data_IF_423724654810
#
_entry.id   IF_423724654810
#
_cell.length_a   1.000
_cell.length_b   1.000
_cell.length_c   1.000
_cell.angle_alpha   90.00
_cell.angle_beta   90.00
_cell.angle_gamma   90.00
#
_symmetry.space_group_name_H-M   'P 1'
#
loop_
_entity.id
_entity.type
_entity.pdbx_description
1 polymer ?
#
# COMPACT_ATOMS: atom_id res chain seq x y z
N UNK A 1 26.93 -4.30 1.66
CA UNK A 1 26.01 -4.20 1.85
C UNK A 1 25.40 -5.00 1.23
N UNK A 2 24.20 -6.49 0.92
CA UNK A 2 23.64 -7.09 0.19
C UNK A 2 22.37 -6.20 -0.44
N UNK A 3 22.45 -6.49 -1.77
CA UNK A 3 21.38 -5.49 -2.22
C UNK A 3 20.51 -6.70 -3.49
N UNK A 4 19.27 -6.56 -3.03
CA UNK A 4 18.25 -6.96 -3.94
C UNK A 4 18.18 -6.76 -5.24
N UNK A 5 19.21 -7.86 -6.29
CA UNK A 5 18.80 -7.51 -7.89
C UNK A 5 17.94 -8.61 -8.25
N UNK A 6 16.90 -7.36 -9.14
CA UNK A 6 15.73 -8.22 -10.12
C UNK A 6 15.89 -8.03 -11.48
N UNK A 7 16.39 -9.33 -11.32
CA UNK A 7 16.80 -10.03 -13.08
C UNK A 7 15.40 -10.69 -13.80
N UNK A 8 14.45 -11.27 -13.11
CA UNK A 8 13.12 -11.40 -13.77
C UNK A 8 12.57 -10.70 -13.64
N UNK A 9 11.17 -10.13 -13.94
CA UNK A 9 9.84 -9.47 -13.70
C UNK A 9 9.17 -10.43 -12.93
N UNK A 10 8.69 -10.35 -11.59
CA UNK A 10 7.81 -11.28 -10.69
C UNK A 10 6.62 -10.84 -11.17
N UNK A 11 6.27 -10.65 -12.16
CA UNK A 11 4.79 -10.92 -12.57
C UNK A 11 4.66 -11.57 -14.00
N UNK A 12 5.46 -11.55 -14.48
CA UNK A 12 5.28 -11.91 -16.03
C UNK A 12 6.34 -13.06 -16.66
N UNK A 13 7.20 -13.22 -15.53
CA UNK A 13 8.79 -13.93 -16.05
C UNK A 13 9.28 -13.21 -17.10
N UNK A 14 9.47 -12.12 -17.39
CA UNK A 14 10.79 -11.59 -18.56
C UNK A 14 11.31 -11.12 -17.80
N UNK A 15 12.20 -11.02 -18.92
CA UNK A 15 14.02 -10.93 -18.22
C UNK A 15 14.39 -9.52 -19.43
N UNK A 16 13.85 -8.75 -20.39
CA UNK A 16 14.14 -7.91 -20.80
C UNK A 16 13.44 -6.78 -19.98
N UNK A 17 14.22 -5.44 -19.34
CA UNK A 17 14.27 -4.77 -18.14
C UNK A 17 15.07 -3.71 -18.78
N UNK A 18 13.92 -2.25 -18.77
CA UNK A 18 14.37 -0.99 -19.50
C UNK A 18 14.73 -0.48 -17.75
N UNK A 19 15.60 0.48 -17.97
CA UNK A 19 15.68 1.32 -17.63
C UNK A 19 14.31 2.50 -17.38
N UNK A 20 13.76 3.08 -16.74
CA UNK A 20 12.52 3.92 -16.79
C UNK A 20 12.84 5.08 -15.92
N UNK A 21 13.64 5.43 -14.74
CA UNK A 21 14.08 6.58 -13.87
C UNK A 21 14.64 6.64 -12.93
N UNK A 22 15.76 7.58 -12.62
CA UNK A 22 16.24 7.37 -11.00
C UNK A 22 15.67 8.50 -10.44
N UNK A 23 15.57 7.68 -9.38
CA UNK A 23 14.99 8.75 -8.26
C UNK A 23 15.74 8.97 -6.75
N UNK A 24 16.02 10.13 -6.45
CA UNK A 24 16.71 10.23 -5.16
C UNK A 24 15.67 9.68 -4.04
N UNK A 25 16.91 9.18 -2.75
CA UNK A 25 15.73 8.56 -1.34
C UNK A 25 16.08 10.53 -0.75
N UNK A 26 15.28 11.22 -1.02
CA UNK A 26 15.04 12.32 -0.18
C UNK A 26 14.36 12.45 0.83
N UNK A 27 14.35 11.22 1.79
CA UNK A 27 13.54 11.02 2.98
C UNK A 27 14.64 10.79 3.90
N UNK A 28 16.13 10.07 3.34
CA UNK A 28 17.02 9.53 4.56
C UNK A 28 18.20 10.00 4.26
N UNK A 29 18.73 8.83 3.12
CA UNK A 29 20.26 8.65 2.54
C UNK A 29 20.40 9.99 1.37
N UNK A 30 19.61 10.17 0.94
CA UNK A 30 20.12 11.02 -0.60
C UNK A 30 20.58 10.21 -1.61
N UNK A 31 20.77 8.94 -1.51
CA UNK A 31 21.26 8.07 -2.54
C UNK A 31 20.25 7.68 -4.00
N UNK A 32 20.56 7.45 -4.84
CA UNK A 32 19.95 7.34 -6.13
C UNK A 32 19.54 5.75 -6.37
N UNK A 33 18.15 5.66 -6.53
CA UNK A 33 18.09 4.58 -7.12
C UNK A 33 17.46 4.19 -8.27
N UNK A 34 17.45 2.99 -9.85
CA UNK A 34 17.09 3.04 -10.37
C UNK A 34 15.63 2.23 -10.67
N UNK A 35 14.47 2.85 -10.77
CA UNK A 35 13.19 2.01 -10.98
C UNK A 35 13.67 1.97 -12.56
N UNK A 36 13.38 0.26 -12.64
CA UNK A 36 13.04 -0.45 -14.43
C UNK A 36 12.02 -1.21 -14.76
N UNK A 37 11.79 -1.34 -15.69
CA UNK A 37 10.31 -1.34 -16.10
C UNK A 37 10.89 -2.69 -17.05
N UNK A 38 9.78 -4.17 -16.86
CA UNK A 38 9.70 -4.79 -17.79
C UNK A 38 8.56 -4.53 -18.63
N UNK A 39 9.63 -4.77 -19.94
CA UNK A 39 9.52 -4.52 -21.21
C UNK A 39 7.92 -5.25 -21.57
N UNK A 40 7.42 -6.35 -21.18
CA UNK A 40 6.58 -7.56 -21.51
C UNK A 40 5.46 -6.99 -21.19
N UNK A 41 5.44 -6.51 -19.90
CA UNK A 41 4.26 -5.99 -18.91
C UNK A 41 4.15 -4.79 -18.17
N UNK A 42 5.27 -4.02 -18.50
CA UNK A 42 4.92 -2.59 -18.10
C UNK A 42 5.10 -2.65 -16.47
N UNK A 43 5.42 -3.67 -15.66
CA UNK A 43 5.64 -3.69 -13.91
C UNK A 43 7.11 -2.98 -14.25
N UNK A 44 6.93 -2.04 -13.17
CA UNK A 44 7.91 -1.19 -12.59
C UNK A 44 7.92 -1.49 -10.98
N UNK A 45 9.79 -1.81 -11.07
CA UNK A 45 10.43 -2.14 -9.28
C UNK A 45 12.07 -1.29 -9.51
N UNK A 46 11.43 -0.57 -8.12
CA UNK A 46 13.09 -0.64 -7.75
C UNK A 46 14.11 -1.28 -7.89
N UNK A 47 15.14 -1.54 -8.12
CA UNK A 47 16.70 -2.07 -8.71
C UNK A 47 17.68 -1.73 -7.58
N UNK A 48 18.47 -2.52 -6.65
CA UNK A 48 19.28 -2.77 -6.03
C UNK A 48 18.89 -2.18 -4.55
N UNK A 49 17.84 -2.46 -4.00
CA UNK A 49 17.24 -2.33 -2.99
C UNK A 49 18.00 -3.04 -1.92
N UNK A 50 18.29 -2.07 -1.06
CA UNK A 50 19.15 -2.64 0.27
C UNK A 50 18.13 -3.78 0.66
N UNK A 51 18.36 -5.24 0.64
CA UNK A 51 17.80 -6.46 1.61
C UNK A 51 16.66 -5.96 2.97
N UNK A 52 16.15 -6.92 3.38
CA UNK A 52 15.33 -6.54 3.86
C UNK A 52 15.68 -6.40 5.61
N UNK A 53 17.46 -7.27 5.91
CA UNK A 53 18.21 -6.94 6.95
C UNK A 53 18.51 -5.69 7.42
N UNK A 54 18.48 -4.70 5.77
CA UNK A 54 19.31 -3.67 5.94
C UNK A 54 18.58 -2.48 5.76
N UNK A 55 17.70 -2.65 5.50
CA UNK A 55 17.06 -1.36 4.63
C UNK A 55 16.27 -0.55 5.84
N UNK A 56 16.23 -1.05 7.37
CA UNK A 56 15.85 -0.63 8.61
C UNK A 56 16.90 0.94 8.41
N UNK A 57 18.02 1.28 8.51
CA UNK A 57 18.28 2.85 8.01
C UNK A 57 17.42 3.89 7.50
N UNK A 58 16.95 3.16 6.04
CA UNK A 58 15.89 4.26 5.52
C UNK A 58 14.57 4.56 6.42
N UNK A 59 14.10 3.48 7.21
CA UNK A 59 13.69 4.19 7.77
C UNK A 59 13.48 5.01 9.53
N UNK A 60 15.15 4.78 9.72
CA UNK A 60 15.41 5.76 10.88
C UNK A 60 15.23 7.07 10.80
N UNK A 61 14.44 7.42 10.37
CA UNK A 61 14.65 9.36 10.31
C UNK A 61 13.30 10.22 11.85
N UNK A 62 13.88 11.42 12.45
CA UNK A 62 12.95 11.86 13.17
C UNK A 62 11.65 11.83 12.82
N UNK A 63 11.27 12.11 11.24
CA UNK A 63 9.39 12.53 10.87
C UNK A 63 9.03 10.98 10.80
N UNK A 64 9.79 10.07 10.66
CA UNK A 64 9.04 8.19 10.74
C UNK A 64 8.49 8.66 11.96
N UNK A 65 8.30 8.85 12.84
CA UNK A 65 7.73 8.96 14.17
C UNK A 65 6.51 9.94 14.55
N UNK A 66 6.88 11.31 13.44
CA UNK A 66 6.37 12.27 13.88
C UNK A 66 4.89 12.44 13.47
N UNK A 67 4.69 11.52 12.86
CA UNK A 67 2.70 11.31 12.77
C UNK A 67 2.25 11.07 13.98
N UNK A 68 2.90 11.83 15.72
CA UNK A 68 2.29 11.72 16.50
C UNK A 68 1.01 12.80 16.57
N UNK A 69 0.05 12.37 17.58
CA UNK A 69 -0.76 13.29 18.02
C UNK A 69 -0.96 14.20 18.78
N UNK A 70 -0.03 15.47 17.93
CA UNK A 70 -0.06 16.78 18.92
C UNK A 70 -1.42 17.22 19.12
N UNK A 71 -2.01 17.34 19.69
CA UNK A 71 -3.46 17.99 19.74
C UNK A 71 -3.82 19.60 19.84
N UNK A 72 -2.73 20.16 19.24
CA UNK A 72 -3.14 21.54 19.36
C UNK A 72 -2.60 22.08 17.65
N UNK A 73 -3.96 23.14 17.96
CA UNK A 73 -4.07 23.67 16.24
C UNK A 73 -5.17 23.61 15.53
N UNK A 74 -5.07 24.27 15.05
CA UNK A 74 -6.80 24.27 14.01
C UNK A 74 -6.34 23.29 12.43
N UNK A 75 -5.22 23.22 12.51
CA UNK A 75 -4.45 21.74 11.05
C UNK A 75 -4.78 20.39 11.94
N UNK A 76 -4.72 19.84 13.05
CA UNK A 76 -4.83 19.02 13.68
C UNK A 76 -6.59 18.52 13.84
N UNK A 77 -7.21 19.76 14.11
CA UNK A 77 -8.47 19.31 14.00
C UNK A 77 -8.52 19.11 12.13
N UNK A 78 -8.47 19.65 11.74
CA UNK A 78 -8.69 19.09 10.17
C UNK A 78 -7.86 17.46 10.20
N UNK A 79 -6.97 17.49 10.70
CA UNK A 79 -6.57 15.86 9.92
C UNK A 79 -7.16 14.58 10.94
N UNK A 80 -7.55 14.80 12.03
CA UNK A 80 -7.95 14.57 12.57
C UNK A 80 -9.98 13.81 12.23
N UNK A 81 -10.37 14.90 11.80
CA UNK A 81 -11.69 14.63 10.86
C UNK A 81 -11.54 13.92 9.51
N UNK A 82 -10.65 14.36 8.82
CA UNK A 82 -10.23 13.82 7.92
C UNK A 82 -9.93 11.63 7.86
N UNK A 83 -8.87 11.96 9.28
CA UNK A 83 -8.83 10.31 9.44
C UNK A 83 -10.23 9.83 9.82
N UNK A 84 -10.92 10.13 10.58
CA UNK A 84 -12.17 9.91 10.85
C UNK A 84 -13.24 9.50 9.18
N UNK A 85 -13.18 10.25 8.98
CA UNK A 85 -14.03 10.34 7.62
C UNK A 85 -13.35 9.00 6.59
N UNK A 86 -11.93 9.21 6.46
CA UNK A 86 -11.25 7.89 5.82
C UNK A 86 -11.38 6.61 5.81
N UNK A 87 -11.09 6.50 7.60
CA UNK A 87 -11.68 4.96 8.60
C UNK A 87 -12.81 4.60 8.31
N UNK A 88 -14.01 5.66 8.19
CA UNK A 88 -15.91 5.37 7.82
C UNK A 88 -15.71 4.98 6.79
N UNK A 89 -14.76 5.38 5.25
CA UNK A 89 -15.01 4.84 4.13
C UNK A 89 -13.97 3.43 4.32
N UNK A 90 -13.21 3.28 4.76
CA UNK A 90 -12.42 1.96 4.36
C UNK A 90 -13.46 0.57 5.23
N UNK A 91 -13.92 1.33 6.38
CA UNK A 91 -14.73 -0.05 6.83
C UNK A 91 -16.15 -0.02 6.27
N UNK A 92 -16.46 1.10 5.63
CA UNK A 92 -17.50 1.22 4.25
C UNK A 92 -17.33 0.48 3.17
N UNK A 93 -16.58 0.04 2.32
CA UNK A 93 -15.87 -0.39 1.77
C UNK A 93 -15.92 -2.07 1.95
N UNK A 94 -15.15 -2.42 3.15
CA UNK A 94 -14.62 -4.07 3.15
C UNK A 94 -16.42 -4.49 3.72
N UNK A 95 -17.25 -3.44 4.60
CA UNK A 95 -19.10 -4.36 4.83
C UNK A 95 -19.08 -4.25 3.41
N UNK A 96 -19.16 -3.45 2.18
CA UNK A 96 -19.78 -3.13 0.89
C UNK A 96 -18.85 -5.01 -0.02
N UNK A 97 -18.20 -4.77 -0.11
CA UNK A 97 -17.57 -6.36 -0.80
C UNK A 97 -17.05 -7.66 -0.05
N UNK A 98 -17.23 -7.39 1.20
CA UNK A 98 -17.21 -9.06 1.82
C UNK A 98 -19.16 -8.93 2.24
N UNK A 99 -19.93 -8.46 1.76
CA UNK A 99 -20.84 -8.48 2.20
C UNK A 99 -21.45 -8.48 3.72
N UNK A 100 -20.53 -8.65 4.88
CA UNK A 100 -20.95 -8.89 6.14
C UNK A 100 -20.54 -7.56 7.20
N UNK A 101 -21.52 -7.46 8.32
CA UNK A 101 -21.21 -6.53 8.65
C UNK A 101 -20.53 -6.70 10.14
N UNK A 102 -19.89 -7.97 10.19
CA UNK A 102 -18.69 -8.29 11.36
C UNK A 102 -18.39 -9.55 10.82
N UNK A 103 -17.03 -9.80 11.19
CA UNK A 103 -16.38 -11.26 10.42
C UNK A 103 -15.00 -10.74 10.93
N UNK A 104 -14.01 -11.63 10.92
CA UNK A 104 -12.65 -11.84 10.76
C UNK A 104 -11.58 -10.90 10.37
N UNK A 105 -10.69 -10.08 10.75
CA UNK A 105 -10.10 -9.29 9.70
C UNK A 105 -8.81 -9.36 10.02
N UNK A 106 -7.88 -9.56 8.66
CA UNK A 106 -6.39 -9.13 9.02
C UNK A 106 -6.14 -8.61 8.92
N UNK A 107 -5.25 -7.37 9.50
CA UNK A 107 -4.78 -6.04 9.05
C UNK A 107 -3.79 -6.06 8.72
N UNK A 108 -2.66 -6.37 7.89
CA UNK A 108 -1.22 -6.72 7.41
C UNK A 108 -0.28 -4.58 7.40
N UNK A 109 0.59 -4.32 8.20
CA UNK A 109 0.60 -2.73 8.99
C UNK A 109 0.13 -2.42 9.03
N UNK A 110 -0.62 -2.66 10.03
CA UNK A 110 -1.44 -1.69 10.61
C UNK A 110 -0.73 -0.01 11.22
N UNK A 111 0.32 -0.51 11.04
CA UNK A 111 0.82 1.06 12.12
C UNK A 111 0.68 1.42 13.06
N UNK A 112 0.18 2.25 13.74
CA UNK A 112 -0.29 2.60 14.97
C UNK A 112 -1.93 2.10 15.53
N UNK A 113 -2.29 1.36 14.68
CA UNK A 113 -3.63 0.56 14.91
C UNK A 113 -4.91 1.18 14.88
N UNK A 114 -5.22 2.79 14.07
CA UNK A 114 -6.18 3.10 14.19
C UNK A 114 -7.39 2.61 13.39
N UNK A 115 -6.94 2.04 12.38
CA UNK A 115 -7.82 1.39 11.62
C UNK A 115 -8.48 0.24 11.77
N UNK A 116 -7.43 -1.01 12.38
CA UNK A 116 -7.73 -1.90 13.12
C UNK A 116 -8.48 -1.55 14.57
N UNK A 117 -8.34 -0.22 15.28
CA UNK A 117 -9.07 -0.38 16.40
C UNK A 117 -10.69 0.10 15.63
N UNK A 118 -10.93 0.82 14.30
CA UNK A 118 -12.16 1.35 13.81
C UNK A 118 -13.01 0.07 13.66
N UNK A 119 -12.03 -0.94 13.68
CA UNK A 119 -13.08 -1.86 13.02
C UNK A 119 -13.34 -3.44 14.08
N UNK A 120 -12.48 -3.07 15.44
CA UNK A 120 -12.66 -3.82 16.35
C UNK A 120 -13.93 -3.41 16.79
N UNK A 121 -14.29 -2.00 17.10
CA UNK A 121 -15.33 -0.71 17.54
C UNK A 121 -16.37 -1.05 16.96
N UNK A 122 -16.40 -1.24 15.77
CA UNK A 122 -17.70 -2.06 14.67
C UNK A 122 -17.67 -3.75 14.80
N UNK A 123 -17.19 -4.19 16.04
CA UNK A 123 -17.50 -6.48 15.83
C UNK A 123 -17.30 -6.75 15.39
N UNK A 124 -15.93 -6.31 14.65
CA UNK A 124 -14.89 -7.24 13.76
C UNK A 124 -13.71 -7.76 14.77
N UNK A 125 -13.32 -8.98 14.68
CA UNK A 125 -12.79 -9.92 15.25
C UNK A 125 -11.32 -9.45 14.86
N UNK A 126 -10.40 -8.29 15.16
CA UNK A 126 -9.38 -8.35 14.53
C UNK A 126 -7.63 -8.69 14.73
N UNK A 127 -7.27 -9.22 13.77
CA UNK A 127 -5.81 -9.36 14.12
C UNK A 127 -4.88 -8.37 13.17
N UNK A 128 -4.00 -8.00 13.74
CA UNK A 128 -3.05 -7.65 13.42
C UNK A 128 -1.67 -7.67 12.92
N UNK A 129 -1.10 -6.93 12.26
CA UNK A 129 0.53 -7.10 11.79
C UNK A 129 1.09 -6.17 11.84
N UNK A 130 2.18 -5.39 12.48
CA UNK A 130 3.00 -4.45 11.95
C UNK A 130 4.62 -5.04 12.50
N UNK A 131 5.61 -4.32 11.71
CA UNK A 131 6.87 -4.54 12.15
C UNK A 131 7.28 -3.87 12.86
N UNK A 132 7.13 -2.57 13.27
CA UNK A 132 7.37 -0.96 14.42
C UNK A 132 7.28 -1.71 15.49
N UNK A 133 7.98 -2.21 16.74
CA UNK A 133 7.85 -1.91 17.48
C UNK A 133 7.28 -1.16 18.65
N UNK A 134 7.67 0.31 17.76
CA UNK A 134 6.88 1.50 18.68
C UNK A 134 5.51 1.59 18.62
N UNK A 135 5.22 1.08 17.35
CA UNK A 135 4.08 1.37 16.67
C UNK A 135 2.95 0.73 17.57
N UNK A 136 3.29 -1.06 17.30
CA UNK A 136 2.39 -2.33 18.35
C UNK A 136 2.38 -1.53 19.45
N UNK A 137 3.47 -0.85 20.53
CA UNK A 137 3.39 -0.82 21.48
C UNK A 137 2.31 0.33 22.12
N UNK A 138 2.18 1.41 20.84
CA UNK A 138 1.39 2.60 21.16
C UNK A 138 -0.15 1.80 20.43
N UNK A 139 -0.49 1.31 19.68
CA UNK A 139 -1.79 0.57 19.82
C UNK A 139 -2.14 -0.15 20.80
N UNK A 140 -0.73 -1.10 21.77
CA UNK A 140 -1.51 -1.65 22.42
C UNK A 140 -2.18 -0.60 23.85
N UNK A 141 -1.03 0.47 24.31
CA UNK A 141 -1.06 1.43 25.14
C UNK A 141 -2.41 1.80 24.93
N UNK A 142 -2.81 2.43 23.21
CA UNK A 142 -4.03 3.61 23.65
C UNK A 142 -5.09 2.98 23.12
N UNK A 143 -5.47 1.28 22.21
CA UNK A 143 -5.99 0.81 21.98
C UNK A 143 -6.91 -0.77 22.29
N UNK A 144 -5.91 -1.12 23.51
CA UNK A 144 -5.40 -2.27 24.23
C UNK A 144 -5.73 -3.51 22.62
N UNK A 145 -4.96 -2.92 21.57
CA UNK A 145 -4.97 -3.99 20.43
C UNK A 145 -3.58 -5.17 20.68
N UNK A 146 -3.93 -6.21 20.35
CA UNK A 146 -2.51 -7.15 20.36
C UNK A 146 -1.90 -7.47 19.10
N UNK A 147 -0.80 -6.77 18.57
CA UNK A 147 -0.81 -6.60 17.30
C UNK A 147 0.72 -7.17 17.15
N UNK A 148 0.64 -8.51 16.25
CA UNK A 148 2.02 -9.46 16.05
C UNK A 148 3.10 -8.82 15.25
N UNK A 149 4.02 -9.58 15.27
CA UNK A 149 5.59 -9.42 14.74
C UNK A 149 4.85 -9.80 13.41
N UNK A 150 5.72 -9.54 12.17
CA UNK A 150 5.37 -9.82 10.76
C UNK A 150 5.84 -11.49 10.41
N UNK A 151 6.40 -12.43 11.40
CA UNK A 151 7.01 -13.20 11.56
C UNK A 151 5.64 -14.29 11.85
N UNK A 152 4.64 -13.55 12.36
CA UNK A 152 3.39 -14.05 12.61
C UNK A 152 2.59 -14.80 11.60
N UNK A 153 2.72 -14.22 10.36
CA UNK A 153 2.15 -14.18 9.20
C UNK A 153 1.72 -15.43 8.87
N UNK A 154 2.77 -16.19 8.42
CA UNK A 154 2.98 -17.38 8.15
C UNK A 154 2.38 -18.52 9.90
N UNK A 155 2.16 -18.49 10.63
CA UNK A 155 1.83 -18.90 11.66
C UNK A 155 0.23 -19.07 11.90
N UNK A 156 -0.60 -18.40 11.04
CA UNK A 156 -2.24 -18.16 10.95
C UNK A 156 -2.45 -18.80 10.40
N UNK A 157 -3.67 -19.95 10.56
CA UNK A 157 -4.18 -21.35 9.86
C UNK A 157 -4.58 -20.62 8.33
N UNK A 158 -4.94 -21.73 7.82
CA UNK A 158 -6.01 -21.39 5.85
C UNK A 158 -6.95 -20.87 6.63
N UNK A 159 -7.74 -20.14 5.36
CA UNK A 159 -8.96 -19.91 5.36
C UNK A 159 -9.50 -19.21 6.72
N UNK A 160 -8.91 -18.27 7.76
CA UNK A 160 -8.66 -18.07 8.58
C UNK A 160 -10.02 -16.52 8.26
N UNK A 161 -9.38 -15.65 7.78
CA UNK A 161 -10.14 -14.37 7.46
C UNK A 161 -11.13 -14.59 6.40
N UNK A 162 -12.48 -13.20 6.71
CA UNK A 162 -13.44 -12.66 6.20
C UNK A 162 -12.77 -11.56 4.86
N UNK A 163 -11.70 -10.86 5.62
CA UNK A 163 -11.35 -10.05 5.30
C UNK A 163 -10.15 -9.52 5.21
N UNK A 164 -8.72 -9.12 4.55
CA UNK A 164 -7.57 -8.62 4.49
C UNK A 164 -7.28 -7.48 4.02
N UNK A 165 -6.71 -6.87 5.02
CA UNK A 165 -6.23 -5.32 4.20
C UNK A 165 -4.91 -5.28 4.36
N UNK A 166 -4.47 -4.34 3.48
CA UNK A 166 -2.83 -4.11 3.13
C UNK A 166 -2.93 -1.85 2.32
N UNK A 167 -2.71 -1.72 3.61
CA UNK A 167 -3.13 -0.54 3.68
C UNK A 167 -1.75 0.16 3.21
N UNK A 168 -1.01 0.64 2.40
CA UNK A 168 0.47 1.35 1.85
C UNK A 168 1.49 0.07 2.19
N UNK A 169 1.32 -1.25 2.26
CA UNK A 169 2.49 -1.91 2.38
C UNK A 169 3.07 -2.83 1.72
N UNK A 170 2.17 -3.36 0.41
CA UNK A 170 2.84 -4.33 -0.56
C UNK A 170 3.59 -3.82 -1.20
N UNK A 171 3.76 -2.77 -1.64
CA UNK A 171 4.88 -2.01 -2.15
C UNK A 171 6.21 -2.33 -1.77
N UNK A 172 6.22 -2.22 -0.25
CA UNK A 172 7.11 -2.57 0.71
C UNK A 172 7.74 -3.79 0.84
N UNK A 173 6.87 -5.19 0.58
CA UNK A 173 7.17 -6.18 0.79
C UNK A 173 8.09 -7.20 -0.37
N UNK A 174 9.30 -7.45 0.12
CA UNK A 174 10.37 -8.13 -0.46
C UNK A 174 10.10 -9.21 -1.11
N UNK A 175 9.55 -10.07 -0.93
CA UNK A 175 8.58 -11.52 -1.03
C UNK A 175 7.12 -11.57 -1.66
N UNK A 176 7.20 -10.73 -2.79
CA UNK A 176 6.15 -10.00 -3.26
C UNK A 176 5.02 -11.45 -3.95
N UNK A 177 5.55 -12.10 -4.22
CA UNK A 177 4.42 -13.60 -5.02
C UNK A 177 4.30 -14.29 -3.89
N UNK A 178 5.44 -14.67 -3.09
CA UNK A 178 4.62 -15.65 -1.82
C UNK A 178 4.02 -14.83 -1.06
N UNK A 179 3.92 -13.64 -0.86
CA UNK A 179 2.90 -12.96 -0.03
C UNK A 179 1.67 -13.13 -0.49
N UNK A 180 1.55 -13.08 -1.84
CA UNK A 180 -0.16 -13.05 -2.67
C UNK A 180 -0.45 -14.53 -2.39
N UNK A 181 0.24 -15.72 -2.33
CA UNK A 181 -0.08 -17.04 -2.18
C UNK A 181 -0.56 -17.14 -1.20
N UNK A 182 0.36 -16.56 0.35
CA UNK A 182 -0.19 -16.21 1.55
C UNK A 182 -1.57 -15.92 2.00
N UNK A 183 -1.60 -14.71 1.50
CA UNK A 183 -2.57 -14.12 1.29
C UNK A 183 -3.92 -14.85 1.27
N UNK A 184 -3.67 -15.28 -0.60
CA UNK A 184 -4.93 -16.21 -1.11
C UNK A 184 -5.15 -17.55 0.33
N UNK A 185 -3.79 -18.38 0.58
CA UNK A 185 -4.45 -19.31 1.35
C UNK A 185 -5.14 -18.74 2.93
N UNK A 186 -4.68 -17.74 3.32
CA UNK A 186 -5.85 -16.85 4.53
C UNK A 186 -7.14 -16.50 4.16
N UNK A 187 -7.72 -16.85 3.44
CA UNK A 187 -8.82 -15.80 2.69
C UNK A 187 -9.71 -17.29 2.78
N UNK A 188 -10.63 -17.02 3.13
CA UNK A 188 -11.81 -18.30 3.42
C UNK A 188 -12.28 -17.49 1.76
N UNK A 189 -13.56 -18.79 1.54
CA UNK A 189 -13.88 -18.94 -0.03
C UNK A 189 -14.90 -17.99 -0.48
N UNK A 190 -15.04 -16.68 0.28
CA UNK A 190 -15.71 -15.90 0.33
C UNK A 190 -15.02 -14.06 0.58
N UNK A 191 -14.08 -14.63 1.11
CA UNK A 191 -12.97 -13.85 1.48
C UNK A 191 -12.72 -12.74 1.04
N UNK A 192 -12.18 -11.31 0.94
CA UNK A 192 -11.95 -10.11 0.23
C UNK A 192 -10.62 -9.62 0.68
N UNK A 193 -9.37 -9.80 -0.03
CA UNK A 193 -8.51 -8.67 -0.18
C UNK A 193 -8.59 -7.04 -0.34
N UNK A 194 -8.33 -6.43 0.22
CA UNK A 194 -8.19 -5.02 0.31
C UNK A 194 -6.66 -4.57 -0.08
N UNK A 195 -6.36 -4.33 -0.82
CA UNK A 195 -5.13 -3.20 -1.38
C UNK A 195 -5.04 -2.42 -1.25
N UNK A 196 -3.88 -0.95 -1.10
CA UNK A 196 -3.81 0.09 -1.24
C UNK A 196 -2.56 0.74 -1.96
N UNK A 197 -2.47 0.95 -2.80
CA UNK A 197 -0.71 1.38 -3.27
C UNK A 197 -0.74 3.00 -3.75
N UNK A 198 0.58 3.55 -3.84
CA UNK A 198 0.53 4.48 -4.80
C UNK A 198 0.66 4.20 -6.51
N UNK A 199 0.25 5.25 -7.27
CA UNK A 199 -0.06 5.00 -8.46
C UNK A 199 0.75 5.54 -9.51
N UNK A 200 2.12 4.95 -9.50
CA UNK A 200 2.81 5.57 -10.71
C UNK A 200 2.51 6.17 -12.28
N UNK A 201 1.04 5.91 -12.82
CA UNK A 201 0.56 6.42 -13.42
C UNK A 201 -0.89 7.53 -13.13
N UNK A 202 -0.45 8.54 -12.10
CA UNK A 202 -1.34 9.32 -11.42
C UNK A 202 -1.56 10.93 -12.08
N UNK A 203 -1.58 11.65 -11.69
CA UNK A 203 -1.56 12.88 -12.69
C UNK A 203 -0.31 13.42 -11.89
N UNK A 204 -0.24 13.23 -10.50
CA UNK A 204 0.78 14.11 -9.95
C UNK A 204 2.20 13.13 -10.24
N UNK A 205 2.21 12.01 -9.82
CA UNK A 205 3.40 11.13 -11.04
C UNK A 205 3.80 11.57 -12.71
N UNK A 206 2.73 11.62 -12.91
CA UNK A 206 3.65 11.84 -14.41
C UNK A 206 3.97 13.33 -14.33
N UNK A 207 3.36 14.59 -13.64
CA UNK A 207 3.83 15.68 -13.30
C UNK A 207 5.33 15.74 -12.90
N UNK A 208 5.34 15.11 -11.70
CA UNK A 208 6.59 15.55 -10.87
C UNK A 208 7.73 14.61 -11.04
N UNK A 209 7.70 13.37 -11.89
CA UNK A 209 8.30 12.29 -12.78
C UNK A 209 9.51 12.19 -11.50
N UNK A 210 10.56 11.91 -11.57
CA UNK A 210 11.66 11.58 -10.61
C UNK A 210 11.83 12.41 -9.04
N UNK A 211 10.86 13.24 -8.66
CA UNK A 211 10.81 14.07 -7.71
C UNK A 211 9.47 13.55 -6.85
N UNK A 212 8.65 12.82 -7.67
CA UNK A 212 7.33 11.95 -7.15
C UNK A 212 7.69 11.56 -5.97
N UNK A 213 7.02 11.95 -4.89
CA UNK A 213 7.32 11.55 -3.16
C UNK A 213 7.07 10.41 -3.04
N UNK A 214 5.64 9.58 -3.51
CA UNK A 214 5.39 8.64 -3.71
C UNK A 214 6.20 7.04 -4.55
N UNK A 215 7.11 7.89 -5.72
CA UNK A 215 8.18 6.83 -5.75
C UNK A 215 9.19 5.87 -4.19
N UNK A 216 9.23 6.89 -3.12
CA UNK A 216 9.49 6.24 -2.03
C UNK A 216 10.87 5.43 -1.96
N UNK A 217 11.57 5.65 -3.06
CA UNK A 217 12.97 4.89 -3.08
C UNK A 217 14.02 4.74 -1.65
N UNK A 218 14.09 3.55 -1.62
CA UNK A 218 14.27 2.14 -1.68
C UNK A 218 13.13 1.72 -0.83
N UNK A 219 12.23 2.31 -0.13
CA UNK A 219 11.04 1.56 0.86
C UNK A 219 10.53 0.97 0.23
N UNK A 220 9.78 1.51 -1.45
CA UNK A 220 8.66 1.11 -2.34
C UNK A 220 9.71 -0.03 -3.35
N UNK A 221 9.82 -0.92 -3.03
CA UNK A 221 10.06 -1.77 -4.32
C UNK A 221 9.59 -1.87 -5.37
N UNK A 222 8.03 -1.74 -5.31
CA UNK A 222 7.36 -2.39 -6.24
C UNK A 222 6.14 -0.90 -6.56
N UNK A 223 6.18 -0.56 -7.75
CA UNK A 223 5.21 0.28 -8.22
C UNK A 223 4.10 -0.06 -9.05
N UNK A 224 2.74 -0.39 -8.56
CA UNK A 224 1.94 -1.19 -9.00
C UNK A 224 1.00 0.42 -10.16
N UNK A 225 0.65 0.11 -11.25
CA UNK A 225 0.03 0.52 -11.87
C UNK A 225 -1.26 -0.15 -12.06
N UNK A 226 -2.47 0.78 -12.23
CA UNK A 226 -4.28 -0.56 -12.17
C UNK A 226 -3.92 -1.55 -13.09
N UNK A 227 -3.64 -1.55 -14.07
CA UNK A 227 -3.29 -2.41 -15.24
C UNK A 227 -2.07 -4.23 -14.53
N UNK A 228 -1.18 -3.03 -13.87
CA UNK A 228 -0.30 -4.15 -12.84
C UNK A 228 -1.05 -5.21 -11.95
N UNK A 229 -1.43 -4.04 -11.26
CA UNK A 229 -2.35 -5.09 -9.99
C UNK A 229 -3.19 -5.76 -10.28
N UNK A 230 -3.83 -5.95 -11.33
CA UNK A 230 -4.98 -6.22 -12.11
C UNK A 230 -4.33 -7.67 -12.78
N UNK A 231 -3.31 -7.44 -13.05
CA UNK A 231 -2.71 -8.86 -13.86
C UNK A 231 -2.10 -9.80 -12.41
N UNK A 232 -1.50 -8.90 -11.40
CA UNK A 232 -1.15 -9.95 -10.34
C UNK A 232 -2.41 -10.33 -9.22
N UNK A 233 -3.09 -9.56 -9.66
CA UNK A 233 -4.87 -10.57 -9.03
C UNK A 233 -4.84 -11.45 -9.73
N UNK A 234 -5.14 -11.72 -11.20
CA UNK A 234 -5.32 -12.90 -12.02
C UNK A 234 -4.27 -14.08 -11.71
N UNK A 235 -3.11 -13.53 -11.70
CA UNK A 235 -1.81 -14.59 -11.70
C UNK A 235 -1.97 -15.36 -9.86
N UNK A 236 -2.41 -14.39 -9.03
CA UNK A 236 -2.91 -15.63 -8.16
C UNK A 236 -4.25 -15.75 -7.75
N UNK A 237 -4.85 -16.38 -8.90
CA UNK A 237 -6.31 -16.36 -8.56
C UNK A 237 -7.48 -15.65 -8.05
N UNK A 238 -7.37 -14.65 -8.09
CA UNK A 238 -7.97 -13.24 -7.86
C UNK A 238 -8.62 -12.67 -8.54
N UNK A 239 -10.08 -12.36 -8.48
CA UNK A 239 -10.77 -11.36 -9.68
C UNK A 239 -10.36 -10.22 -9.02
N UNK A 240 -10.73 -9.13 -9.71
CA UNK A 240 -10.87 -7.53 -9.27
C UNK A 240 -12.34 -7.15 -9.11
N UNK A 241 -12.42 -7.48 -8.18
CA UNK A 241 -14.00 -6.51 -8.35
C UNK A 241 -14.37 -4.96 -7.96
N UNK A 242 -13.42 -4.56 -7.59
CA UNK A 242 -13.69 -3.08 -7.52
C UNK A 242 -12.32 -2.52 -7.50
N UNK A 243 -12.37 -1.09 -8.15
CA UNK A 243 -11.30 0.04 -7.95
C UNK A 243 -11.68 1.36 -7.51
N UNK A 244 -10.90 2.19 -5.96
CA UNK A 244 -11.52 3.15 -5.67
C UNK A 244 -10.31 4.17 -5.47
N UNK A 245 -10.40 5.10 -6.29
CA UNK A 245 -8.95 6.66 -5.64
C UNK A 245 -9.32 6.92 -4.34
N UNK A 246 -7.88 6.92 -3.97
CA UNK A 246 -7.72 7.79 -3.06
C UNK A 246 -7.37 9.47 -2.97
N UNK A 247 -8.38 10.07 -3.33
CA UNK A 247 -8.07 11.79 -4.13
C UNK A 247 -7.15 12.58 -3.16
N UNK A 248 -7.12 12.14 -1.71
CA UNK A 248 -6.58 12.77 -0.69
C UNK A 248 -5.13 12.82 -0.61
N UNK A 249 -4.52 12.05 -1.05
CA UNK A 249 -3.49 11.06 -1.14
C UNK A 249 -2.28 12.08 -2.24
N UNK A 250 -3.30 12.88 -3.21
CA UNK A 250 -2.42 13.55 -3.98
C UNK A 250 -2.33 14.93 -3.24
N UNK A 251 -2.64 15.17 -2.86
CA UNK A 251 -2.61 16.87 -1.51
C UNK A 251 -1.00 16.97 -0.71
N UNK A 252 -1.57 15.63 -0.03
CA UNK A 252 0.00 15.37 1.22
C UNK A 252 1.68 14.75 -0.03
N UNK A 253 1.34 14.08 -0.97
CA UNK A 253 1.66 13.22 -1.96
C UNK A 253 2.46 14.66 -2.53
N UNK A 254 1.65 15.65 -3.30
CA UNK A 254 2.01 16.86 -3.68
C UNK A 254 3.01 17.70 -3.21
N UNK A 255 2.55 17.82 -1.88
CA UNK A 255 3.72 18.86 -0.49
C UNK A 255 4.87 18.41 -0.60
N UNK A 256 4.71 16.83 -0.40
CA UNK A 256 5.95 16.13 0.41
C UNK A 256 7.19 16.44 -0.33
N UNK A 257 6.49 16.05 -2.41
CA UNK A 257 7.10 16.47 -3.37
C UNK A 257 8.01 17.78 -3.64
N UNK A 258 7.17 18.64 -3.62
CA UNK A 258 7.70 20.41 -3.49
C UNK A 258 8.53 20.78 -2.22
N UNK A 259 7.81 19.71 -0.81
CA UNK A 259 9.68 19.98 0.03
C UNK A 259 10.55 19.28 -0.25
N UNK A 260 10.69 18.41 -0.74
CA UNK A 260 11.46 17.51 -1.79
C UNK A 260 12.84 18.26 -2.76
N UNK A 261 12.00 19.12 -3.26
CA UNK A 261 12.50 20.19 -4.98
C UNK A 261 12.55 20.87 -4.10
N UNK A 262 12.63 21.40 -2.54
CA UNK A 262 13.57 22.70 -2.22
C UNK A 262 12.61 24.32 -2.42
N UNK A 263 10.69 23.79 -3.11
CA UNK A 263 10.56 24.88 -2.75
C UNK A 263 10.08 25.90 -1.76
N UNK A 264 10.29 27.08 -2.27
CA UNK A 264 9.88 27.93 -1.65
C UNK A 264 8.62 27.93 -0.75
N UNK A 265 7.85 27.57 -2.06
CA UNK A 265 6.00 27.88 -1.79
C UNK A 265 5.53 26.34 -1.54
N UNK A 266 6.34 25.13 -1.16
CA UNK A 266 6.03 23.71 -1.13
C UNK A 266 4.44 23.71 -0.75
N UNK A 267 3.86 24.58 0.22
CA UNK A 267 2.25 24.03 0.77
C UNK A 267 1.70 24.78 -0.70
N UNK A 268 1.72 25.59 -1.06
CA UNK A 268 0.45 26.01 -2.46
C UNK A 268 1.01 25.54 -3.04
N UNK A 269 2.13 25.42 -4.08
CA UNK A 269 2.28 24.88 -4.79
C UNK A 269 2.04 22.83 -4.56
N UNK A 270 1.77 22.57 -3.74
CA UNK A 270 1.49 21.31 -3.69
C UNK A 270 -0.07 21.04 -3.48
N UNK A 271 -0.66 22.07 -2.76
CA UNK A 271 -2.09 22.33 -2.97
C UNK A 271 -2.78 22.59 -4.39
N UNK A 272 -2.36 23.23 -5.05
CA UNK A 272 -2.52 23.60 -6.25
C UNK A 272 -2.68 22.58 -7.18
N UNK A 273 -1.13 21.43 -6.86
CA UNK A 273 -1.19 20.45 -7.47
C UNK A 273 -2.10 18.70 -7.06
N UNK A 274 -2.25 18.96 -5.97
CA UNK A 274 -2.79 18.54 -5.43
C UNK A 274 -4.72 18.36 -5.75
N UNK A 275 -4.83 19.37 -5.87
CA UNK A 275 -6.25 20.11 -6.58
C UNK A 275 -6.49 19.15 -8.28
N UNK A 276 -5.30 19.73 -8.71
CA UNK A 276 -5.36 19.72 -10.50
C UNK A 276 -5.42 17.92 -10.62
N UNK A 277 -4.39 17.32 -9.44
CA UNK A 277 -5.04 15.28 -9.52
C UNK A 277 -6.00 15.26 -9.16
N UNK A 278 -6.75 16.18 -8.07
CA UNK A 278 -7.90 15.63 -7.78
C UNK A 278 -9.20 15.98 -8.53
N UNK A 279 -9.26 16.85 -9.70
CA UNK A 279 -9.66 16.76 -10.99
C UNK A 279 -9.48 15.89 -11.85
N UNK A 280 -8.50 15.84 -12.29
CA UNK A 280 -7.91 14.32 -13.12
C UNK A 280 -8.47 12.99 -12.69
N UNK A 281 -8.51 12.94 -11.41
CA UNK A 281 -9.10 11.64 -10.98
C UNK A 281 -10.96 11.45 -10.84
N UNK A 282 -11.25 12.72 -10.72
CA UNK A 282 -12.82 13.12 -11.35
C UNK A 282 -13.31 12.36 -12.84
N UNK A 283 -11.94 13.23 -13.36
CA UNK A 283 -12.27 12.90 -14.58
C UNK A 283 -12.00 11.20 -14.99
N UNK A 284 -10.89 10.81 -14.46
CA UNK A 284 -10.24 9.50 -14.74
C UNK A 284 -9.75 9.29 -13.49
N UNK A 285 -10.71 7.93 -12.67
CA UNK A 285 -10.52 7.47 -11.47
C UNK A 285 -9.50 6.49 -11.21
N UNK A 286 -8.63 6.02 -12.60
CA UNK A 286 -7.25 4.88 -12.44
C UNK A 286 -6.42 6.14 -12.35
N UNK A 287 -6.64 7.81 -12.29
CA UNK A 287 -5.30 8.62 -12.70
C UNK A 287 -5.37 9.10 -10.95
N UNK A 288 -5.70 8.62 -10.05
CA UNK A 288 -5.81 9.12 -8.38
C UNK A 288 -4.09 8.83 -8.12
N UNK A 289 -3.39 9.58 -7.23
CA UNK A 289 -2.31 9.39 -6.26
C UNK A 289 -1.87 7.89 -5.93
N UNK A 290 -3.25 7.41 -5.20
CA UNK A 290 -3.13 6.51 -4.84
C UNK A 290 -4.20 5.17 -5.07
N UNK A 291 -4.34 3.96 -5.07
CA UNK A 291 -5.44 3.22 -5.39
C UNK A 291 -5.88 2.42 -4.41
N UNK A 292 -7.25 2.14 -4.21
CA UNK A 292 -7.59 1.15 -3.06
C UNK A 292 -7.88 -0.52 -4.35
N UNK A 293 -7.84 -1.45 -4.45
CA UNK A 293 -8.49 -2.65 -5.08
C UNK A 293 -8.83 -3.52 -3.77
N UNK A 294 -9.94 -3.68 -4.28
CA UNK A 294 -11.07 -4.59 -3.66
C UNK A 294 -10.73 -6.40 -4.50
N UNK A 295 -10.09 -7.41 -4.23
CA UNK A 295 -10.30 -8.16 -4.82
C UNK A 295 -10.89 -9.53 -4.16
N UNK A 296 -11.75 -10.61 -4.77
CA UNK A 296 -12.18 -11.70 -4.30
C UNK A 296 -11.50 -12.85 -4.43
N UNK A 297 -11.09 -13.68 -4.22
CA UNK A 297 -10.69 -14.84 -3.99
C UNK A 297 -11.90 -16.18 -5.83
N UNK A 298 -11.29 -16.04 -6.40
CA UNK A 298 -12.18 -17.29 -6.88
C UNK A 298 -11.59 -18.16 -6.68
N UNK A 299 -12.37 -19.61 -6.39
CA UNK A 299 -12.06 -20.56 -6.63
C UNK A 299 -12.27 -21.31 -7.82
N UNK A 300 -10.82 -21.32 -8.71
CA UNK A 300 -11.37 -21.51 -9.90
C UNK A 300 -11.35 -23.64 -9.42
N UNK A 301 -12.51 -24.14 -9.85
CA UNK A 301 -12.41 -24.84 -9.66
C UNK A 301 -12.41 -25.56 -11.38
N UNK A 302 -11.16 -26.46 -11.00
CA UNK A 302 -10.36 -27.24 -12.28
C UNK A 302 -11.55 -27.70 -12.47
N UNK A 303 -11.42 -27.87 -14.02
CA UNK A 303 -12.46 -28.38 -14.48
C UNK A 303 -12.48 -30.05 -14.55
N UNK A 304 -13.47 -30.99 -13.73
CA UNK A 304 -12.83 -32.11 -13.45
C UNK A 304 -13.02 -32.61 -14.60
N UNK A 305 -11.78 -33.02 -15.22
CA UNK A 305 -11.92 -34.12 -16.12
C UNK A 305 -12.87 -35.03 -15.86
N UNK A 306 -14.00 -35.08 -16.48
CA UNK A 306 -14.60 -36.30 -16.66
C UNK A 306 -14.21 -37.52 -17.52
N UNK A 307 -13.13 -38.14 -16.63
CA UNK A 307 -12.97 -39.63 -17.23
C UNK A 307 -14.29 -39.98 -17.65
N UNK A 308 -13.97 -40.67 -18.99
CA UNK A 308 -14.87 -40.99 -19.34
C UNK A 308 -14.12 -42.59 -19.57
#
# INVERSE_FOLDING_TARGET
>A
MNRLKIDTCPLCGGKQLEHAITCTDNYASGEKFEVMRCTRCGFLFTQEVPVEAEIGRYYETPDYISHSDTNKGLMNRVYHQVRKYMLSRKAKLIKRTSGLSKGSLLDIGTGTGYFSNAMKERGWRVRAIEKNVKARAFAKEHFDLDVDAEDALAGYADHSFDAITLWHVMEHLEHLNETWERLAALLKDRGVLIVAVPNPSSYDAVKYKEWWAAYDVPRHLWHFTPSVMQQFGVKHGFKLAEQHPMPFDAFYVSMLTEKYKGSRFSFLKGMWTGLLAWFSTLARKGRSSSMIYAVSYTHLTLPTKRIV
#
